data_IF_297880537603
#
_entry.id   IF_297880537603
#
_cell.length_a   1.000
_cell.length_b   1.000
_cell.length_c   1.000
_cell.angle_alpha   90.00
_cell.angle_beta   90.00
_cell.angle_gamma   90.00
#
_symmetry.space_group_name_H-M   'P 1'
#
loop_
_entity.id
_entity.type
_entity.pdbx_description
1 polymer ?
#
# COMPACT_ATOMS: atom_id res chain seq x y z
N UNK A 1 -31.29 31.64 3.31
CA UNK A 1 -30.86 30.02 2.87
C UNK A 1 -29.82 30.22 2.15
N UNK A 2 -28.30 29.51 2.31
CA UNK A 2 -27.65 29.40 1.17
C UNK A 2 -27.40 28.11 0.68
N UNK A 3 -27.69 28.47 -0.66
CA UNK A 3 -27.77 27.04 -1.66
C UNK A 3 -26.33 26.69 -1.66
N UNK A 4 -26.16 25.15 -1.18
CA UNK A 4 -24.37 24.69 -1.46
C UNK A 4 -24.94 24.63 -2.54
N UNK A 5 -23.83 24.86 -3.22
CA UNK A 5 -23.99 24.70 -4.65
C UNK A 5 -23.04 23.15 -4.85
N UNK A 6 -23.17 21.69 -5.01
CA UNK A 6 -22.41 21.02 -5.13
C UNK A 6 -21.85 21.19 -6.94
N UNK A 7 -20.35 21.26 -6.45
CA UNK A 7 -19.15 21.57 -7.49
C UNK A 7 -18.79 20.41 -8.19
N UNK A 8 -19.45 19.67 -9.59
CA UNK A 8 -19.72 18.16 -9.68
C UNK A 8 -18.18 18.43 -11.02
N UNK A 9 -16.83 18.06 -10.52
CA UNK A 9 -15.66 18.22 -11.23
C UNK A 9 -15.94 16.85 -12.07
N UNK A 10 -16.21 17.05 -13.36
CA UNK A 10 -16.18 15.99 -14.92
C UNK A 10 -14.45 16.04 -15.61
N UNK A 11 -13.60 15.36 -14.80
CA UNK A 11 -12.20 15.20 -15.55
C UNK A 11 -12.34 14.54 -16.95
N UNK A 12 -12.79 15.24 -17.79
CA UNK A 12 -12.56 14.78 -18.97
C UNK A 12 -10.94 14.90 -19.15
N UNK A 13 -9.89 13.33 -19.27
CA UNK A 13 -8.94 13.43 -20.05
C UNK A 13 -9.10 13.21 -20.97
N UNK A 14 -8.75 14.10 -22.28
CA UNK A 14 -8.43 13.45 -23.48
C UNK A 14 -6.99 13.19 -23.81
N UNK A 15 -6.74 11.85 -23.45
CA UNK A 15 -5.78 11.31 -23.80
C UNK A 15 -4.86 11.81 -25.00
N UNK A 16 -3.85 12.05 -25.49
CA UNK A 16 -3.09 12.46 -26.69
C UNK A 16 -2.10 10.46 -26.49
N UNK A 17 -2.50 9.98 -27.73
CA UNK A 17 -2.00 8.45 -27.32
C UNK A 17 -0.69 8.61 -27.66
N UNK A 18 0.47 9.10 -26.04
CA UNK A 18 2.02 8.98 -26.37
C UNK A 18 1.99 7.37 -25.65
N UNK A 19 2.46 6.57 -26.78
CA UNK A 19 2.99 5.10 -26.58
C UNK A 19 3.12 5.05 -24.97
N UNK A 20 2.51 4.74 -24.18
CA UNK A 20 2.93 3.96 -22.96
C UNK A 20 4.22 3.61 -23.20
N UNK A 21 5.22 3.74 -22.49
CA UNK A 21 6.07 2.45 -22.68
C UNK A 21 5.94 1.50 -21.88
N UNK A 22 5.56 0.82 -22.25
CA UNK A 22 4.85 -0.80 -22.18
C UNK A 22 6.33 -1.43 -21.15
N UNK A 23 5.82 -1.20 -19.69
CA UNK A 23 6.72 -1.97 -18.70
C UNK A 23 7.23 -3.10 -19.00
N UNK A 24 8.59 -3.41 -19.59
CA UNK A 24 9.08 -4.30 -19.26
C UNK A 24 8.93 -5.41 -18.84
N UNK A 25 7.79 -6.37 -18.88
CA UNK A 25 7.83 -7.79 -18.16
C UNK A 25 9.34 -8.06 -17.31
N UNK A 26 9.80 -7.33 -16.57
CA UNK A 26 10.93 -8.04 -15.19
C UNK A 26 11.10 -9.67 -15.65
N UNK A 27 12.18 -10.08 -15.35
CA UNK A 27 12.31 -11.38 -15.35
C UNK A 27 11.71 -11.41 -13.84
N UNK A 28 11.30 -12.56 -13.90
CA UNK A 28 10.48 -12.87 -12.64
C UNK A 28 11.18 -14.40 -11.95
N UNK A 29 11.53 -14.04 -11.15
CA UNK A 29 12.61 -15.20 -10.48
C UNK A 29 12.11 -15.77 -9.10
N UNK A 30 12.34 -17.13 -9.03
CA UNK A 30 11.72 -17.88 -7.94
C UNK A 30 12.99 -17.60 -6.95
N UNK A 31 12.77 -17.22 -5.57
CA UNK A 31 13.34 -16.76 -4.38
C UNK A 31 13.12 -17.59 -3.09
N UNK A 32 11.85 -18.47 -3.15
CA UNK A 32 11.88 -19.60 -2.22
C UNK A 32 10.32 -20.22 -2.59
N UNK A 33 9.88 -21.03 -1.25
CA UNK A 33 8.77 -21.65 -1.39
C UNK A 33 7.55 -20.99 -0.14
N UNK A 34 6.60 -20.76 -0.13
CA UNK A 34 5.68 -20.44 0.41
C UNK A 34 4.73 -21.61 1.11
N UNK A 35 5.13 -21.32 2.54
CA UNK A 35 4.91 -22.50 3.43
C UNK A 35 3.51 -22.03 3.95
N UNK A 36 2.98 -20.73 4.32
CA UNK A 36 1.72 -20.64 5.18
C UNK A 36 1.44 -18.90 4.27
N UNK A 37 0.24 -18.44 3.74
CA UNK A 37 -0.29 -17.69 3.51
C UNK A 37 -0.98 -16.96 4.60
N UNK A 38 -0.94 -15.79 5.24
CA UNK A 38 -1.75 -15.07 6.04
C UNK A 38 -3.13 -14.03 5.10
N UNK A 39 -4.29 -14.23 4.94
CA UNK A 39 -4.82 -13.03 4.46
C UNK A 39 -5.43 -12.02 5.28
N UNK A 40 -5.10 -10.58 5.22
CA UNK A 40 -5.55 -9.20 6.32
C UNK A 40 -6.69 -8.55 5.34
N UNK A 41 -7.65 -8.17 5.89
CA UNK A 41 -8.09 -7.09 5.36
C UNK A 41 -6.50 -5.72 5.84
N UNK A 42 -6.56 -5.26 5.10
CA UNK A 42 -6.04 -4.31 4.88
C UNK A 42 -6.67 -2.74 4.91
N UNK A 43 -6.71 -2.00 6.15
CA UNK A 43 -7.11 -0.51 5.79
C UNK A 43 -6.01 0.66 6.19
N UNK A 44 -6.54 2.02 5.31
CA UNK A 44 -5.23 2.64 5.32
C UNK A 44 -6.43 4.01 5.29
N UNK A 45 -6.12 4.99 5.87
CA UNK A 45 -6.67 6.22 5.98
C UNK A 45 -5.36 7.55 5.01
N UNK A 46 -6.16 7.52 3.80
CA UNK A 46 -5.31 8.26 3.18
C UNK A 46 -5.35 10.08 3.33
N UNK A 47 -6.43 10.54 3.54
CA UNK A 47 -6.92 12.15 3.94
C UNK A 47 -6.64 12.36 5.59
N UNK A 48 -5.33 12.31 6.36
CA UNK A 48 -5.28 12.22 7.43
C UNK A 48 -6.00 13.57 8.53
N UNK A 49 -6.68 14.61 7.71
CA UNK A 49 -7.09 15.76 8.10
C UNK A 49 -8.99 15.94 8.50
N UNK A 50 -9.14 14.20 7.77
CA UNK A 50 -10.62 14.49 7.81
C UNK A 50 -11.22 13.63 9.11
N UNK A 51 -12.31 13.79 9.42
CA UNK A 51 -12.90 13.47 10.54
C UNK A 51 -14.60 13.70 10.44
N UNK A 52 -15.15 12.00 10.18
CA UNK A 52 -14.56 10.81 10.48
C UNK A 52 -13.42 9.70 9.08
N UNK A 53 -12.70 9.13 9.78
CA UNK A 53 -11.75 9.06 8.81
C UNK A 53 -12.71 8.08 7.72
N UNK A 54 -11.88 8.26 6.57
CA UNK A 54 -12.37 7.06 5.48
C UNK A 54 -11.64 6.34 4.89
N UNK A 55 -11.58 5.20 4.98
CA UNK A 55 -10.67 4.08 4.87
C UNK A 55 -10.69 3.48 3.42
N UNK A 56 -9.51 3.52 3.01
CA UNK A 56 -9.50 2.27 1.72
C UNK A 56 -8.17 1.30 2.06
N UNK A 57 -9.61 -0.04 1.80
CA UNK A 57 -9.29 -1.21 2.03
C UNK A 57 -8.73 -2.24 1.52
N UNK A 58 -7.80 -2.90 1.54
CA UNK A 58 -7.74 -3.75 0.10
C UNK A 58 -7.36 -5.26 1.27
N UNK A 59 -7.40 -6.43 0.31
CA UNK A 59 -6.83 -7.58 0.24
C UNK A 59 -5.34 -7.74 0.61
N UNK A 60 -4.64 -7.48 1.76
CA UNK A 60 -3.51 -8.12 1.97
C UNK A 60 -3.07 -9.32 2.42
N UNK A 61 -1.67 -9.70 1.85
CA UNK A 61 -1.00 -11.35 1.53
C UNK A 61 0.09 -10.96 2.30
N UNK A 62 0.55 -11.94 3.69
CA UNK A 62 1.70 -12.18 4.33
C UNK A 62 2.00 -13.65 3.78
N UNK A 63 3.07 -13.51 2.64
CA UNK A 63 3.39 -14.85 2.31
C UNK A 63 4.99 -15.98 3.12
N UNK A 64 4.63 -16.48 3.71
CA UNK A 64 5.85 -16.83 4.66
C UNK A 64 6.62 -18.25 4.49
N UNK A 65 8.04 -17.80 3.65
CA UNK A 65 8.83 -19.18 2.83
C UNK A 65 9.19 -19.81 3.98
N UNK A 66 10.79 -20.30 3.63
CA UNK A 66 11.50 -20.92 4.71
C UNK A 66 12.33 -19.96 5.00
N UNK A 67 12.60 -18.80 4.16
CA UNK A 67 13.72 -18.09 4.45
C UNK A 67 13.29 -15.94 4.54
N UNK A 68 12.41 -16.43 3.52
CA UNK A 68 11.85 -15.28 2.85
C UNK A 68 10.27 -15.36 3.52
N UNK A 69 9.90 -13.62 3.32
CA UNK A 69 8.96 -13.11 4.04
C UNK A 69 8.47 -12.11 3.26
N UNK A 70 6.89 -12.23 2.58
CA UNK A 70 6.49 -11.32 1.60
C UNK A 70 5.02 -10.79 2.00
N UNK A 71 5.13 -9.73 1.67
CA UNK A 71 3.82 -8.53 2.30
C UNK A 71 3.37 -8.00 1.10
N UNK A 72 2.51 -8.00 0.68
CA UNK A 72 2.06 -7.26 -0.06
C UNK A 72 0.19 -7.39 -0.36
N UNK A 73 -0.39 -6.04 -1.29
CA UNK A 73 -1.58 -6.38 -1.63
C UNK A 73 -2.20 -6.77 -2.60
N UNK A 74 -2.90 -7.80 -2.82
CA UNK A 74 -3.44 -8.80 -3.37
C UNK A 74 -4.39 -7.78 -4.10
N UNK A 75 -4.96 -6.86 -4.57
CA UNK A 75 -6.17 -6.55 -4.75
C UNK A 75 -4.92 -5.06 -6.23
N UNK A 76 -3.65 -4.88 -5.16
CA UNK A 76 -3.15 -4.29 -6.14
C UNK A 76 -2.78 -5.18 -7.55
N UNK A 77 -1.96 -6.37 -7.09
CA UNK A 77 -1.40 -7.38 -7.98
C UNK A 77 -2.80 -7.66 -8.97
N UNK A 78 -3.80 -8.11 -8.47
CA UNK A 78 -4.51 -8.16 -9.18
C UNK A 78 -5.31 -7.01 -10.50
N UNK A 79 -4.69 -5.75 -9.92
CA UNK A 79 -5.42 -4.61 -10.69
C UNK A 79 -4.17 -4.72 -11.63
N UNK A 80 -2.99 -4.27 -11.31
CA UNK A 80 -2.19 -4.29 -12.22
C UNK A 80 -1.71 -5.33 -13.23
N UNK A 81 -2.30 -6.67 -13.27
CA UNK A 81 -2.84 -8.09 -14.36
C UNK A 81 -3.21 -7.30 -15.05
N UNK A 82 -4.65 -6.89 -14.45
CA UNK A 82 -5.77 -6.27 -15.40
C UNK A 82 -5.50 -5.38 -16.40
N UNK A 83 -4.75 -3.99 -15.81
CA UNK A 83 -4.84 -3.28 -16.68
C UNK A 83 -3.63 -3.58 -17.21
N UNK A 84 -2.13 -4.50 -17.09
CA UNK A 84 -1.51 -5.04 -18.10
C UNK A 84 -1.73 -5.58 -19.04
N UNK A 85 -2.60 -6.74 -19.32
CA UNK A 85 -3.51 -7.06 -20.47
C UNK A 85 -4.52 -6.24 -20.97
N UNK A 86 -5.11 -5.35 -20.94
CA UNK A 86 -6.06 -4.92 -21.38
C UNK A 86 -5.21 -3.67 -22.25
N UNK A 87 -3.77 -3.44 -21.70
CA UNK A 87 -2.98 -2.19 -22.08
C UNK A 87 -2.28 -3.19 -23.45
N UNK A 88 -2.11 -4.60 -23.37
CA UNK A 88 -1.53 -5.64 -24.58
C UNK A 88 -2.48 -5.76 -25.56
N UNK A 89 -3.89 -5.87 -24.70
CA UNK A 89 -5.20 -5.87 -25.93
C UNK A 89 -6.14 -4.54 -26.76
N UNK A 90 -5.37 -3.43 -26.03
CA UNK A 90 -6.14 -2.54 -26.32
C UNK A 90 -7.12 -1.87 -26.05
N UNK A 91 -7.65 -2.66 -25.06
CA UNK A 91 -9.19 -2.65 -24.51
C UNK A 91 -9.09 -2.11 -23.09
N UNK A 92 -9.53 -0.96 -23.27
CA UNK A 92 -9.52 0.06 -21.81
C UNK A 92 -10.95 -0.35 -21.08
N UNK A 93 -11.62 -1.28 -20.97
CA UNK A 93 -12.90 -1.04 -19.80
C UNK A 93 -12.57 -1.73 -18.99
N UNK A 94 -12.41 -0.59 -17.88
CA UNK A 94 -11.94 -1.12 -16.47
C UNK A 94 -12.68 -0.65 -15.63
N UNK A 95 -13.95 -1.69 -16.02
CA UNK A 95 -15.61 -1.79 -15.29
C UNK A 95 -15.05 -3.09 -14.43
N UNK A 96 -14.22 -4.33 -14.70
CA UNK A 96 -13.78 -4.63 -14.43
C UNK A 96 -12.83 -4.74 -12.91
N UNK A 97 -12.22 -3.43 -12.40
CA UNK A 97 -11.16 -3.34 -11.50
C UNK A 97 -11.87 -3.96 -10.56
N UNK A 98 -10.79 -4.77 -10.21
CA UNK A 98 -11.06 -4.74 -8.12
C UNK A 98 -11.28 -3.65 -7.00
N UNK A 99 -12.22 -3.76 -6.36
CA UNK A 99 -11.87 -3.00 -5.29
C UNK A 99 -10.73 -2.76 -4.59
N UNK A 100 -10.01 -1.81 -3.86
CA UNK A 100 -8.63 -1.98 -3.25
C UNK A 100 -7.63 -1.42 -4.07
N UNK A 101 -6.45 -1.88 -3.53
CA UNK A 101 -5.45 -2.09 -4.36
C UNK A 101 -4.63 -0.37 -4.39
N UNK A 102 -4.76 -0.17 -3.39
CA UNK A 102 -4.38 1.32 -2.72
C UNK A 102 -2.95 1.13 -1.60
N UNK A 103 -2.52 0.50 -1.35
CA UNK A 103 -1.16 -0.13 -0.39
C UNK A 103 -0.23 0.18 -2.39
N UNK A 104 0.60 1.04 -2.04
CA UNK A 104 1.46 1.21 -3.62
C UNK A 104 2.66 0.89 -3.27
N UNK A 105 3.27 -0.34 -1.97
CA UNK A 105 4.14 -0.80 -1.35
C UNK A 105 4.15 -2.35 -1.41
N UNK A 106 5.20 -2.74 -1.18
CA UNK A 106 5.37 -4.15 -1.44
C UNK A 106 6.91 -3.88 -0.45
N UNK A 107 6.66 -5.36 0.10
CA UNK A 107 8.01 -5.33 1.44
C UNK A 107 8.14 -7.19 1.14
N UNK A 108 9.63 -7.36 1.24
CA UNK A 108 10.29 -8.63 1.14
C UNK A 108 11.56 -8.60 2.48
N UNK A 109 11.09 -9.48 3.72
CA UNK A 109 11.86 -9.39 4.59
C UNK A 109 12.85 -10.77 4.15
N UNK A 110 14.24 -10.71 4.47
CA UNK A 110 15.52 -11.53 4.67
C UNK A 110 15.83 -11.73 3.28
N UNK A 111 15.05 -10.80 2.19
CA UNK A 111 15.30 -10.66 0.93
C UNK A 111 16.58 -8.87 0.35
N UNK A 112 17.29 -9.01 -0.01
CA UNK A 112 18.04 -9.68 -1.18
C UNK A 112 19.18 -11.28 -0.38
N UNK A 113 18.92 -10.65 1.45
CA UNK A 113 19.80 -12.10 2.05
C UNK A 113 19.06 -11.80 3.22
N UNK A 114 19.82 -12.86 3.93
CA UNK A 114 19.21 -12.69 5.20
C UNK A 114 19.54 -11.87 6.11
N UNK A 115 18.48 -10.98 7.14
CA UNK A 115 18.86 -10.22 7.62
C UNK A 115 18.82 -8.62 7.13
N UNK A 116 18.51 -8.92 5.38
CA UNK A 116 17.87 -7.73 5.05
C UNK A 116 16.57 -7.21 4.67
N UNK A 117 16.20 -6.38 4.24
CA UNK A 117 14.84 -6.08 3.92
C UNK A 117 15.09 -5.58 2.94
N UNK A 118 13.57 -5.77 1.95
CA UNK A 118 13.74 -4.90 0.68
C UNK A 118 12.18 -4.50 0.51
N UNK A 119 12.30 -2.99 0.67
CA UNK A 119 11.08 -2.72 0.31
C UNK A 119 10.74 -1.83 -1.22
N UNK A 120 9.28 -2.13 -1.73
CA UNK A 120 9.36 -1.68 -3.03
C UNK A 120 8.26 -0.77 -3.37
N UNK A 121 8.16 0.54 -4.02
CA UNK A 121 7.30 1.37 -4.31
C UNK A 121 7.23 2.04 -5.47
N UNK A 122 6.01 2.58 -6.36
CA UNK A 122 6.26 2.83 -7.43
C UNK A 122 5.39 3.93 -7.08
N UNK A 123 6.27 5.49 -7.21
CA UNK A 123 5.77 7.03 -7.18
C UNK A 123 5.65 7.26 -8.78
N UNK A 124 4.84 7.91 -9.36
CA UNK A 124 4.28 8.18 -9.96
C UNK A 124 5.18 7.30 -11.64
N UNK A 125 6.02 7.80 -12.10
CA UNK A 125 6.32 6.56 -12.99
C UNK A 125 7.95 6.24 -13.09
N UNK A 126 8.13 6.14 -11.41
CA UNK A 126 9.76 5.59 -10.86
C UNK A 126 8.98 4.49 -10.26
N UNK A 127 10.07 3.96 -10.39
CA UNK A 127 10.42 2.75 -9.21
C UNK A 127 11.14 2.84 -8.56
N UNK A 128 10.70 2.40 -7.03
CA UNK A 128 12.18 2.47 -6.13
C UNK A 128 12.32 0.94 -5.66
N UNK A 129 13.27 0.88 -4.72
CA UNK A 129 13.78 -0.07 -3.75
C UNK A 129 14.05 1.03 -2.67
N UNK A 130 13.80 0.47 -1.21
CA UNK A 130 15.00 0.16 -0.49
C UNK A 130 15.04 -0.94 0.08
N UNK A 131 15.87 -0.63 0.39
CA UNK A 131 17.04 -2.29 1.37
C UNK A 131 17.63 -1.71 2.41
N UNK A 132 17.09 -2.33 3.64
CA UNK A 132 17.86 -1.77 4.80
C UNK A 132 17.53 -3.61 5.49
N UNK A 133 18.81 -3.23 6.91
CA UNK A 133 18.40 -4.07 8.41
C UNK A 133 16.90 -4.29 8.70
N UNK A 134 16.83 -5.49 8.69
CA UNK A 134 15.13 -6.02 9.32
C UNK A 134 15.92 -5.39 11.08
N UNK A 135 14.65 -4.67 11.01
CA UNK A 135 14.36 -4.53 12.67
C UNK A 135 13.34 -4.91 13.29
N UNK A 136 13.62 -5.12 14.23
CA UNK A 136 12.06 -5.61 15.07
C UNK A 136 11.75 -4.49 16.31
N UNK A 137 10.62 -4.85 16.10
CA UNK A 137 9.87 -3.39 17.29
C UNK A 137 10.16 -3.75 18.65
N UNK A 138 10.66 -3.49 19.68
CA UNK A 138 10.93 -3.39 20.81
C UNK A 138 9.58 -3.64 21.83
N UNK A 139 8.47 -4.24 21.66
CA UNK A 139 7.41 -5.06 22.14
C UNK A 139 7.16 -4.71 23.29
N UNK A 140 6.28 -3.97 23.75
CA UNK A 140 6.06 -4.51 25.66
C UNK A 140 5.00 -5.00 25.64
N UNK A 141 4.51 -6.07 25.91
CA UNK A 141 3.35 -6.95 26.34
C UNK A 141 2.12 -5.96 27.12
N UNK A 142 0.85 -5.79 26.66
CA UNK A 142 -0.20 -5.65 27.91
C UNK A 142 -0.88 -5.98 28.57
N UNK A 143 -0.03 -5.70 30.09
CA UNK A 143 -1.66 -7.33 30.80
C UNK A 143 -2.39 -6.81 30.76
N UNK A 144 -3.07 -8.34 31.20
CA UNK A 144 -4.67 -8.25 31.15
C UNK A 144 -5.09 -7.80 30.02
N UNK A 145 -4.45 -7.62 28.77
CA UNK A 145 -5.38 -7.31 27.47
C UNK A 145 -5.11 -8.51 26.66
N UNK A 146 -6.53 -9.22 26.81
CA UNK A 146 -6.70 -10.56 25.89
C UNK A 146 -7.92 -10.75 24.60
N UNK A 147 -8.08 -11.38 23.84
CA UNK A 147 -8.76 -11.35 22.92
C UNK A 147 -9.02 -12.72 22.15
N UNK A 148 -9.88 -13.19 21.36
CA UNK A 148 -9.68 -14.08 20.43
C UNK A 148 -10.17 -13.76 18.96
N UNK A 149 -9.32 -13.46 18.62
CA UNK A 149 -9.28 -13.69 16.85
C UNK A 149 -8.68 -14.68 16.09
N UNK A 150 -10.09 -14.64 14.73
CA UNK A 150 -9.85 -16.38 14.17
C UNK A 150 -10.34 -17.61 14.97
N UNK A 151 -10.95 -17.70 16.13
CA UNK A 151 -10.44 -18.50 17.47
C UNK A 151 -9.18 -18.95 17.87
N UNK A 152 -8.14 -18.05 17.79
CA UNK A 152 -7.25 -18.33 18.75
C UNK A 152 -7.18 -16.80 19.73
N UNK A 153 -6.38 -17.35 20.74
CA UNK A 153 -6.10 -16.68 21.42
C UNK A 153 -5.09 -15.70 21.61
N UNK A 154 -5.69 -14.47 21.74
CA UNK A 154 -4.10 -13.51 21.55
C UNK A 154 -4.37 -12.49 23.10
N UNK A 155 -2.84 -12.09 22.60
CA UNK A 155 -2.18 -11.22 23.64
C UNK A 155 -2.01 -10.03 23.10
N UNK A 156 -2.25 -8.96 23.62
CA UNK A 156 -1.81 -7.09 23.06
C UNK A 156 -0.15 -7.26 23.61
N UNK A 157 0.40 -6.88 22.33
CA UNK A 157 1.55 -5.54 22.52
C UNK A 157 1.75 -4.44 22.10
N UNK A 158 2.68 -3.69 22.17
CA UNK A 158 2.54 -2.31 21.93
C UNK A 158 4.29 -2.09 22.05
N UNK A 159 4.61 -1.20 20.57
CA UNK A 159 5.77 -0.67 20.08
C UNK A 159 6.04 0.46 19.76
N UNK A 160 6.34 1.61 19.85
CA UNK A 160 7.05 2.42 18.94
C UNK A 160 8.18 1.77 17.99
N UNK A 161 7.68 2.45 16.69
CA UNK A 161 8.64 1.61 15.49
C UNK A 161 8.02 2.22 14.47
N UNK A 162 9.06 2.89 13.63
CA UNK A 162 9.40 3.83 12.65
C UNK A 162 8.50 5.34 12.26
N UNK A 163 8.38 5.88 13.79
CA UNK A 163 7.68 6.87 13.74
C UNK A 163 5.82 6.59 14.12
N UNK A 164 5.73 5.62 14.25
CA UNK A 164 4.67 5.42 14.85
C UNK A 164 4.12 4.38 16.09
N UNK A 165 3.18 4.61 17.18
CA UNK A 165 3.26 3.36 17.83
C UNK A 165 2.34 2.96 17.51
N UNK A 166 2.65 1.32 17.65
CA UNK A 166 2.08 0.49 16.91
C UNK A 166 1.36 -0.51 18.12
N UNK A 167 0.14 -0.90 17.71
CA UNK A 167 -0.48 -2.47 18.75
C UNK A 167 -0.79 -3.61 17.90
N UNK A 168 -0.57 -4.39 18.64
CA UNK A 168 -0.28 -5.92 17.91
C UNK A 168 -1.03 -6.81 18.98
N UNK A 169 -2.09 -7.78 18.49
CA UNK A 169 -2.83 -8.50 19.01
C UNK A 169 -1.97 -9.71 18.29
N UNK A 170 -1.71 -11.20 19.11
CA UNK A 170 -0.26 -12.13 18.38
C UNK A 170 -0.85 -12.94 18.89
N UNK A 171 -0.91 -14.47 18.83
CA UNK A 171 -1.23 -15.62 19.01
C UNK A 171 0.27 -16.41 19.60
N UNK A 172 0.41 -16.71 20.70
CA UNK A 172 1.31 -17.56 20.53
C UNK A 172 1.21 -19.83 20.25
N UNK A 173 -0.42 -19.95 20.38
CA UNK A 173 -1.16 -21.23 19.56
C UNK A 173 -0.14 -21.45 18.20
N UNK A 174 -0.14 -19.87 18.03
CA UNK A 174 0.45 -20.62 16.31
C UNK A 174 2.09 -19.76 15.97
N UNK A 175 3.09 -20.57 16.49
CA UNK A 175 4.73 -19.60 17.10
C UNK A 175 5.13 -19.48 15.71
N UNK A 176 4.86 -18.49 14.75
CA UNK A 176 5.42 -18.05 13.92
C UNK A 176 5.44 -16.57 14.25
N UNK A 177 7.03 -15.86 14.67
CA UNK A 177 7.18 -14.67 14.77
C UNK A 177 7.26 -13.34 13.74
N UNK A 178 5.92 -14.03 12.80
CA UNK A 178 5.69 -12.95 12.26
C UNK A 178 4.07 -12.03 12.03
N UNK A 179 4.00 -10.87 10.64
CA UNK A 179 3.09 -10.17 10.73
C UNK A 179 2.92 -9.06 9.97
N UNK A 180 2.42 -8.40 9.70
CA UNK A 180 1.82 -7.82 8.46
C UNK A 180 2.79 -6.46 8.30
N UNK A 181 3.33 -5.99 7.27
CA UNK A 181 4.42 -5.08 7.18
C UNK A 181 5.73 -5.65 7.15
N UNK A 182 6.57 -4.39 8.30
CA UNK A 182 7.52 -5.06 9.35
C UNK A 182 7.17 -5.09 10.60
N UNK A 183 6.43 -6.00 10.82
CA UNK A 183 5.77 -5.90 12.60
C UNK A 183 5.66 -6.97 12.65
N UNK A 184 6.96 -7.68 13.26
CA UNK A 184 7.40 -8.82 13.75
C UNK A 184 8.36 -9.06 15.25
N UNK A 185 8.64 -10.51 15.66
CA UNK A 185 9.36 -10.61 16.52
C UNK A 185 8.74 -10.95 18.17
N UNK A 186 7.11 -11.06 17.77
CA UNK A 186 6.39 -11.54 19.01
C UNK A 186 6.52 -12.87 18.83
N UNK A 187 6.32 -13.72 20.05
CA UNK A 187 6.11 -15.37 20.31
C UNK A 187 5.12 -15.70 19.64
N UNK A 188 4.82 -15.21 18.60
CA UNK A 188 3.47 -16.05 17.58
C UNK A 188 3.34 -15.22 16.90
N UNK A 189 2.03 -15.66 15.76
CA UNK A 189 1.59 -14.81 14.71
C UNK A 189 0.91 -13.59 15.10
N UNK A 190 1.29 -12.49 14.33
CA UNK A 190 0.09 -10.64 14.64
C UNK A 190 -0.63 -11.41 14.10
N UNK A 191 -2.27 -11.51 14.88
CA UNK A 191 -3.28 -11.52 13.98
C UNK A 191 -4.26 -10.30 13.41
N UNK A 192 -3.84 -9.41 14.42
CA UNK A 192 -4.20 -7.56 14.14
C UNK A 192 -3.09 -7.02 14.84
N UNK A 193 -3.30 -5.59 14.03
CA UNK A 193 -2.02 -4.61 13.92
C UNK A 193 -3.21 -3.20 13.90
N UNK A 194 -2.91 -2.51 14.81
CA UNK A 194 -2.67 -0.93 14.39
C UNK A 194 -2.20 -0.11 14.95
N UNK A 195 -2.24 1.22 14.04
CA UNK A 195 -1.20 2.60 14.73
C UNK A 195 -1.91 2.90 16.12
N UNK A 196 -1.61 3.58 16.67
CA UNK A 196 -2.60 4.46 17.94
C UNK A 196 -3.48 5.41 17.35
N UNK A 197 -3.20 6.25 16.02
CA UNK A 197 -4.33 6.72 15.63
C UNK A 197 -4.96 6.16 14.25
N UNK A 198 -5.14 5.04 14.12
CA UNK A 198 -6.28 3.74 13.87
C UNK A 198 -5.85 4.12 12.17
N UNK A 199 -4.59 4.88 11.70
CA UNK A 199 -4.74 5.12 9.91
C UNK A 199 -4.23 3.84 9.25
N UNK A 200 -3.72 2.64 10.11
CA UNK A 200 -3.33 2.04 9.34
C UNK A 200 -3.86 0.09 10.62
N UNK A 201 -4.72 -0.15 9.41
CA UNK A 201 -4.86 -1.19 10.18
C UNK A 201 -5.28 -2.62 9.31
N UNK A 202 -4.53 -3.74 9.74
CA UNK A 202 -4.50 -4.98 9.18
C UNK A 202 -4.99 -5.96 10.26
N UNK A 203 -6.40 -6.60 10.17
CA UNK A 203 -6.98 -7.96 10.85
C UNK A 203 -7.03 -9.25 9.96
N UNK A 204 -6.44 -9.66 10.29
CA UNK A 204 -6.13 -11.67 9.46
C UNK A 204 -7.66 -12.08 9.53
N UNK A 205 -7.93 -12.48 8.70
CA UNK A 205 -9.06 -12.60 7.91
C UNK A 205 -9.15 -14.63 7.46
N UNK A 206 -7.94 -14.98 7.38
CA UNK A 206 -7.62 -16.59 6.74
C UNK A 206 -6.19 -16.75 7.22
N UNK A 207 -6.02 -17.87 7.03
CA UNK A 207 -4.44 -18.63 7.49
C UNK A 207 -4.74 -19.79 6.20
N UNK A 208 -3.65 -20.25 5.25
CA UNK A 208 -3.53 -21.44 4.72
C UNK A 208 -2.20 -21.96 4.68
N UNK A 209 -2.17 -23.51 5.08
CA UNK A 209 -0.75 -23.84 4.95
C UNK A 209 -0.79 -24.79 3.51
N UNK A 210 0.27 -23.97 3.07
CA UNK A 210 0.40 -23.95 1.13
C UNK A 210 1.67 -25.20 1.32
N UNK A 211 2.16 -25.44 2.13
CA UNK A 211 3.09 -26.90 2.30
C UNK A 211 4.54 -26.71 1.03
N UNK A 212 4.57 -25.44 0.96
CA UNK A 212 5.78 -24.91 -0.47
C UNK A 212 5.32 -25.45 -1.93
N UNK A 213 3.98 -25.36 -1.87
CA UNK A 213 3.45 -25.92 -3.10
C UNK A 213 3.53 -24.71 -4.20
N UNK A 214 3.78 -23.37 -3.90
CA UNK A 214 3.37 -21.67 -4.59
C UNK A 214 4.96 -21.51 -3.83
N UNK A 215 5.12 -20.92 -5.57
CA UNK A 215 6.56 -20.39 -5.38
C UNK A 215 6.53 -19.31 -4.71
N UNK A 216 7.47 -18.42 -3.86
CA UNK A 216 7.59 -17.00 -3.39
C UNK A 216 8.60 -16.29 -4.58
N UNK A 217 7.94 -15.62 -5.49
CA UNK A 217 8.91 -14.46 -6.50
C UNK A 217 9.14 -13.30 -6.58
N UNK A 218 10.02 -12.81 -7.18
CA UNK A 218 11.15 -11.56 -7.08
C UNK A 218 11.09 -11.11 -8.05
N UNK A 219 10.10 -10.07 -8.72
CA UNK A 219 10.05 -9.30 -10.41
C UNK A 219 11.26 -8.67 -10.08
N UNK A 220 12.47 -8.85 -11.22
CA UNK A 220 13.61 -7.90 -11.35
C UNK A 220 13.37 -6.99 -12.67
N UNK A 221 12.62 -5.89 -11.71
CA UNK A 221 12.78 -4.92 -12.99
C UNK A 221 13.16 -3.69 -12.65
N UNK A 222 13.92 -3.14 -13.59
CA UNK A 222 15.23 -1.53 -13.16
C UNK A 222 13.84 -0.57 -12.08
N UNK A 223 14.83 -1.07 -10.94
CA UNK A 223 14.79 0.36 -9.60
C UNK A 223 15.69 1.07 -9.16
N UNK A 224 15.40 2.30 -8.81
CA UNK A 224 16.51 2.72 -8.34
C UNK A 224 16.67 2.81 -6.70
N UNK A 225 17.44 2.73 -6.38
CA UNK A 225 17.64 1.93 -4.67
C UNK A 225 18.15 3.52 -4.17
N UNK A 226 17.04 3.93 -3.23
CA UNK A 226 17.22 4.78 -2.23
C UNK A 226 16.88 4.38 -0.94
N UNK A 227 16.92 5.66 0.06
CA UNK A 227 16.64 5.67 1.58
C UNK A 227 15.23 5.77 1.65
N UNK A 228 14.99 5.34 2.92
CA UNK A 228 13.04 5.60 3.02
C UNK A 228 13.46 7.19 3.09
N UNK A 229 13.88 7.62 3.63
CA UNK A 229 13.45 9.13 3.55
C UNK A 229 13.85 9.92 2.18
N UNK A 230 14.64 9.17 1.24
CA UNK A 230 14.60 10.01 -0.07
C UNK A 230 13.24 9.17 -0.54
N UNK A 231 12.67 8.25 -0.44
CA UNK A 231 11.42 8.05 -1.13
C UNK A 231 10.42 8.54 -0.28
N UNK A 232 10.36 8.80 1.48
CA UNK A 232 9.06 10.36 1.41
C UNK A 232 9.16 11.31 0.94
N UNK A 233 10.59 12.05 0.95
CA UNK A 233 10.90 12.88 -0.17
C UNK A 233 9.65 13.22 -1.84
N UNK A 234 10.55 11.84 -2.15
CA UNK A 234 10.07 12.06 -3.75
C UNK A 234 8.47 11.76 -3.66
N UNK A 235 7.92 11.07 -2.53
CA UNK A 235 6.32 11.27 -2.56
C UNK A 235 5.43 12.59 -2.09
N UNK A 236 6.54 13.47 -1.47
CA UNK A 236 6.05 14.85 -0.78
C UNK A 236 5.91 15.42 -2.03
N UNK A 237 6.49 15.65 -3.32
CA UNK A 237 7.10 16.01 -4.50
C UNK A 237 5.82 15.78 -5.37
N UNK A 238 5.06 15.08 -5.12
CA UNK A 238 4.22 14.89 -5.82
C UNK A 238 3.40 15.66 -6.40
N UNK A 239 3.32 16.48 -7.17
CA UNK A 239 1.89 17.57 -7.24
C UNK A 239 1.17 17.17 -8.87
N UNK A 240 -0.41 17.57 -8.29
CA UNK A 240 -1.25 16.84 -9.38
C UNK A 240 -1.18 17.73 -10.78
N UNK A 241 -0.61 19.06 -10.82
CA UNK A 241 -0.07 20.00 -11.68
C UNK A 241 0.78 19.15 -12.68
N UNK A 242 2.22 18.90 -11.80
CA UNK A 242 3.13 18.64 -12.68
C UNK A 242 2.69 17.17 -13.13
N UNK A 243 2.47 16.15 -12.51
CA UNK A 243 1.33 14.73 -12.95
C UNK A 243 0.87 15.15 -14.04
N UNK A 244 -0.14 16.04 -14.00
CA UNK A 244 -1.00 16.11 -15.61
C UNK A 244 -0.03 16.70 -16.19
N UNK A 245 0.96 17.36 -16.91
CA UNK A 245 1.82 17.98 -17.23
C UNK A 245 2.68 16.90 -17.90
N UNK A 246 3.14 16.22 -17.51
CA UNK A 246 3.70 14.93 -17.85
C UNK A 246 3.51 13.60 -18.43
N UNK A 247 2.00 13.69 -18.09
CA UNK A 247 0.94 13.06 -18.89
C UNK A 247 0.15 13.44 -20.46
N UNK A 248 0.60 14.88 -20.38
CA UNK A 248 0.43 15.40 -22.11
C UNK A 248 -0.91 15.77 -21.34
N UNK A 249 -1.90 15.67 -20.45
CA UNK A 249 -2.80 15.93 -20.10
C UNK A 249 -3.26 17.13 -19.74
N UNK A 250 -4.11 17.82 -20.45
CA UNK A 250 -4.25 19.73 -20.03
C UNK A 250 -6.14 19.72 -19.11
N UNK A 251 -6.25 20.20 -17.58
CA UNK A 251 -6.91 20.33 -17.16
C UNK A 251 -7.79 21.62 -17.43
N UNK A 252 -9.34 20.79 -17.99
CA UNK A 252 -10.38 22.02 -18.03
C UNK A 252 -11.37 21.97 -16.88
N UNK A 253 -11.55 22.69 -15.94
CA UNK A 253 -12.65 22.51 -14.92
C UNK A 253 -13.50 23.44 -15.21
N UNK A 254 -14.90 22.30 -15.42
CA UNK A 254 -15.89 22.71 -16.29
C UNK A 254 -17.36 23.16 -14.76
N UNK A 255 -17.85 24.30 -14.32
CA UNK A 255 -18.49 24.54 -13.12
C UNK A 255 -19.69 23.40 -13.80
N UNK A 256 -21.07 23.68 -12.50
CA UNK A 256 -22.27 23.07 -12.92
C UNK A 256 -23.01 23.66 -13.96
N UNK A 257 -22.51 24.67 -14.34
CA UNK A 257 -23.57 25.72 -15.54
C UNK A 257 -22.52 25.23 -16.75
N UNK A 258 -22.03 24.21 -16.95
CA UNK A 258 -20.92 24.29 -18.02
C UNK A 258 -20.09 25.18 -18.28
N UNK A 259 -19.92 26.34 -17.35
CA UNK A 259 -19.04 27.77 -17.80
C UNK A 259 -17.58 26.83 -17.55
N UNK A 260 -16.23 27.66 -17.93
CA UNK A 260 -15.00 27.55 -17.53
C UNK A 260 -14.61 27.83 -16.40
N UNK A 261 -14.02 27.11 -14.95
CA UNK A 261 -14.15 27.84 -13.67
C UNK A 261 -12.99 28.47 -13.80
N UNK A 262 -13.59 29.72 -13.21
CA UNK A 262 -12.15 30.86 -12.58
C UNK A 262 -10.47 30.06 -12.52
N UNK A 263 -9.79 30.71 -12.64
CA UNK A 263 -8.53 30.38 -12.63
C UNK A 263 -8.33 29.91 -10.73
N UNK A 264 -8.94 31.16 -10.04
CA UNK A 264 -8.67 30.76 -8.47
C UNK A 264 -9.26 29.31 -8.16
N UNK A 265 -10.66 28.75 -8.67
CA UNK A 265 -11.39 27.65 -8.26
C UNK A 265 -10.61 26.68 -8.82
N UNK A 266 -10.11 26.74 -9.93
CA UNK A 266 -9.25 25.69 -10.55
C UNK A 266 -7.91 25.23 -9.36
N UNK A 267 -7.61 26.53 -9.02
CA UNK A 267 -6.26 26.77 -8.11
C UNK A 267 -6.71 26.14 -6.77
N UNK A 268 -7.69 26.15 -6.48
CA UNK A 268 -8.36 25.71 -5.01
C UNK A 268 -8.58 24.54 -5.20
N UNK A 269 -9.29 23.85 -6.24
CA UNK A 269 -9.78 22.31 -6.45
C UNK A 269 -8.33 21.63 -6.46
N UNK A 270 -7.31 22.08 -7.18
CA UNK A 270 -5.78 21.47 -7.45
C UNK A 270 -5.19 21.30 -6.11
N UNK A 271 -5.35 22.22 -5.27
CA UNK A 271 -4.23 22.46 -3.89
C UNK A 271 -5.11 21.46 -3.08
N UNK A 272 -6.87 21.41 -3.25
CA UNK A 272 -7.31 20.56 -2.27
C UNK A 272 -6.88 18.68 -2.83
N UNK A 273 -6.87 18.70 -4.24
CA UNK A 273 -6.45 17.29 -4.74
C UNK A 273 -5.39 17.12 -4.30
N UNK A 274 -4.36 17.94 -4.63
CA UNK A 274 -2.62 17.68 -4.05
C UNK A 274 -2.51 17.26 -2.28
N UNK A 275 -3.43 17.73 -1.75
CA UNK A 275 -3.79 17.72 -0.19
C UNK A 275 -3.79 16.04 0.00
N UNK A 276 -4.88 15.66 -0.91
CA UNK A 276 -5.38 14.31 -0.77
C UNK A 276 -4.13 13.49 -0.80
N UNK A 277 -3.44 13.78 -2.05
CA UNK A 277 -2.46 13.26 -2.59
C UNK A 277 -0.82 12.69 -1.77
N UNK A 278 -0.83 13.99 -0.92
CA UNK A 278 0.41 13.80 -0.09
C UNK A 278 -0.35 12.72 1.08
N UNK A 279 0.48 11.81 0.48
CA UNK A 279 -0.04 10.39 1.24
C UNK A 279 0.52 10.55 2.79
N UNK A 280 0.02 9.53 3.47
CA UNK A 280 0.30 8.84 4.81
C UNK A 280 0.86 7.70 4.98
N UNK A 281 2.74 8.48 4.97
CA UNK A 281 3.21 7.31 4.52
C UNK A 281 3.33 6.21 6.71
N UNK A 282 3.50 4.88 5.91
CA UNK A 282 3.41 3.75 7.09
C UNK A 282 4.71 3.97 7.91
N UNK A 283 6.08 4.70 7.44
CA UNK A 283 6.97 5.06 7.95
C UNK A 283 7.19 6.34 8.05
N UNK A 284 7.27 7.28 9.42
CA UNK A 284 7.22 8.62 9.60
C UNK A 284 8.58 9.27 9.83
N UNK A 285 9.90 8.41 10.27
CA UNK A 285 11.18 8.58 10.35
C UNK A 285 11.87 7.79 9.17
#
# INVERSE_FOLDING_TARGET
MKRFTFLFVILLAVCGIHAQKVTKKGDVINIDKVKYRITYTGKMVVDTLRSPYIYNESEMRLDIGNKVTHFYDRSKEIRDSILHEATIRGDYNFSSLPKGGRFAWVYYKNYPKEGESTFLESVIKEDYQCIEKVETPDWKIVSDSTATIMGYNCQLAKASFKGRTWYAWYSEDIPMSEGPWKLCGLPGLILRAYDQSKQYIFDAIGMTDLKGSVDLTFNKIPRETISQKALRDARAKIDLTNLLNTMGASIKVVGADGAFAANKDVMQALKAANRKMKSNPIELE
#
